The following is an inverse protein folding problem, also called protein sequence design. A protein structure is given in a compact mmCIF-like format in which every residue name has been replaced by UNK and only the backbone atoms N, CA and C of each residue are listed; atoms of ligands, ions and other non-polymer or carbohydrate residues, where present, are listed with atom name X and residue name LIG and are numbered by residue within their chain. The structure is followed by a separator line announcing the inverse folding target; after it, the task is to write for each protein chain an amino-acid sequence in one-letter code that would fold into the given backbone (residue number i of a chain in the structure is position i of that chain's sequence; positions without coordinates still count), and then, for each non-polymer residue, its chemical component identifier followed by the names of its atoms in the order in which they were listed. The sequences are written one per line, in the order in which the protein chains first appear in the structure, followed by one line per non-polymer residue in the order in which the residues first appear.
data_IF_903997854574
#
_entry.id   IF_903997854574
#
_cell.length_a   1.000
_cell.length_b   1.000
_cell.length_c   1.000
_cell.angle_alpha   90.00
_cell.angle_beta   90.00
_cell.angle_gamma   90.00
#
_symmetry.space_group_name_H-M   'P 1'
#
loop_
_entity.id
_entity.type
_entity.pdbx_description
1 polymer ?
#
# COMPACT_ATOMS: atom_id res chain seq x y z
N UNK A 1 2.52 -28.69 7.66
CA UNK A 1 3.87 -28.42 7.12
C UNK A 1 5.07 -27.96 7.44
N UNK A 2 4.59 -27.05 7.93
CA UNK A 2 5.67 -26.56 8.85
C UNK A 2 7.21 -27.41 9.20
N UNK A 3 6.57 -28.55 9.80
CA UNK A 3 8.11 -29.61 10.62
C UNK A 3 8.61 -30.42 9.60
N UNK A 4 7.75 -30.57 7.94
CA UNK A 4 8.30 -30.72 7.00
C UNK A 4 9.44 -30.05 6.14
N UNK A 5 9.22 -28.89 6.60
CA UNK A 5 10.15 -27.86 5.24
C UNK A 5 9.70 -27.78 3.85
N UNK A 6 8.82 -27.40 3.39
CA UNK A 6 7.55 -27.68 2.80
C UNK A 6 7.81 -26.48 1.72
N UNK A 7 8.03 -24.99 2.19
CA UNK A 7 8.94 -24.05 1.64
C UNK A 7 9.82 -24.65 0.83
N UNK A 8 10.77 -25.26 1.63
CA UNK A 8 12.17 -24.79 1.21
C UNK A 8 12.28 -26.16 -0.24
N UNK A 9 11.24 -26.96 -0.06
CA UNK A 9 11.14 -28.13 -1.36
C UNK A 9 10.05 -27.57 -2.86
N UNK A 10 9.70 -26.25 -2.91
CA UNK A 10 9.22 -25.71 -3.39
C UNK A 10 10.09 -24.64 -4.08
N UNK A 11 10.92 -24.39 -3.23
CA UNK A 11 12.23 -23.54 -4.02
C UNK A 11 12.69 -24.15 -5.43
N UNK A 12 13.24 -25.32 -5.54
CA UNK A 12 13.30 -26.02 -6.71
C UNK A 12 12.49 -26.33 -7.77
N UNK A 13 11.38 -26.40 -7.24
CA UNK A 13 9.97 -26.48 -8.17
C UNK A 13 9.90 -25.34 -8.75
N UNK A 14 9.90 -23.86 -8.14
CA UNK A 14 9.83 -22.60 -8.68
C UNK A 14 10.83 -22.01 -9.58
N UNK A 15 12.40 -23.14 -9.77
CA UNK A 15 13.48 -22.75 -10.54
C UNK A 15 13.15 -23.98 -11.65
N UNK A 16 12.18 -24.22 -12.09
CA UNK A 16 12.35 -25.49 -12.72
C UNK A 16 12.24 -25.18 -14.32
N UNK A 17 12.59 -25.52 -15.28
CA UNK A 17 12.50 -25.38 -16.63
C UNK A 17 10.99 -24.92 -17.26
N UNK A 18 10.31 -25.68 -16.37
CA UNK A 18 8.38 -26.01 -16.65
C UNK A 18 7.81 -24.79 -16.12
N UNK A 19 7.48 -23.83 -17.01
CA UNK A 19 6.18 -22.35 -16.46
C UNK A 19 5.37 -22.98 -15.88
N UNK A 20 4.74 -24.31 -15.95
CA UNK A 20 3.48 -25.26 -15.22
C UNK A 20 3.82 -25.57 -13.71
N UNK A 21 4.98 -25.92 -13.92
CA UNK A 21 5.55 -26.59 -12.73
C UNK A 21 5.85 -24.83 -11.92
N UNK A 22 6.70 -24.09 -12.49
CA UNK A 22 6.70 -22.93 -11.73
C UNK A 22 5.52 -22.44 -11.23
N UNK A 23 4.49 -22.38 -12.06
CA UNK A 23 3.02 -21.56 -11.68
C UNK A 23 2.74 -22.47 -10.26
N UNK A 24 2.21 -23.86 -10.24
CA UNK A 24 2.16 -24.46 -9.18
C UNK A 24 2.86 -24.49 -8.01
N UNK A 25 4.10 -24.18 -8.23
CA UNK A 25 4.74 -23.93 -7.02
C UNK A 25 4.76 -22.52 -6.55
N UNK A 26 4.56 -21.57 -7.32
CA UNK A 26 4.45 -20.46 -6.87
C UNK A 26 2.90 -20.20 -5.93
N UNK A 27 1.86 -20.91 -6.30
CA UNK A 27 0.87 -21.14 -6.16
C UNK A 27 0.75 -21.47 -4.47
N UNK A 28 0.67 -22.82 -4.53
CA UNK A 28 1.60 -23.15 -3.18
C UNK A 28 1.69 -22.49 -2.42
N UNK A 29 3.32 -21.64 -2.51
CA UNK A 29 3.87 -20.45 -2.06
C UNK A 29 2.98 -19.17 -1.43
N UNK A 30 2.32 -18.93 -2.09
CA UNK A 30 1.28 -17.19 -2.23
C UNK A 30 0.23 -18.17 -1.12
N UNK A 31 -0.31 -19.22 -1.49
CA UNK A 31 -1.35 -19.63 -0.33
C UNK A 31 -0.57 -20.43 0.98
N UNK A 32 -0.05 -20.84 1.22
CA UNK A 32 0.98 -20.80 2.23
C UNK A 32 1.37 -20.02 3.01
N UNK A 33 1.89 -18.70 1.95
CA UNK A 33 1.87 -17.53 3.03
C UNK A 33 0.64 -16.35 3.42
N UNK A 34 -0.42 -16.78 2.51
CA UNK A 34 -1.53 -16.05 3.01
C UNK A 34 -2.14 -17.12 4.88
N UNK A 35 -1.42 -17.44 5.03
CA UNK A 35 -1.33 -18.26 6.53
C UNK A 35 -0.23 -18.28 7.75
N UNK A 36 -0.96 -16.84 8.47
CA UNK A 36 -0.23 -16.25 9.59
C UNK A 36 1.25 -17.10 10.12
N UNK A 37 0.74 -18.60 10.57
CA UNK A 37 1.58 -19.45 11.05
C UNK A 37 2.52 -20.01 10.37
N UNK A 38 2.12 -19.93 8.83
CA UNK A 38 3.70 -20.49 7.88
C UNK A 38 4.32 -18.87 7.44
N UNK A 39 3.54 -18.21 7.04
CA UNK A 39 4.10 -16.87 6.99
C UNK A 39 5.76 -16.19 7.57
N UNK A 40 6.04 -16.26 8.39
CA UNK A 40 7.88 -16.39 8.24
C UNK A 40 8.18 -17.43 8.06
N UNK A 41 8.45 -19.02 7.80
CA UNK A 41 9.04 -19.64 7.60
C UNK A 41 9.03 -19.47 5.87
N UNK A 42 7.68 -18.98 5.48
CA UNK A 42 7.81 -18.46 3.41
C UNK A 42 9.08 -17.57 3.47
N UNK A 43 9.03 -16.85 4.21
CA UNK A 43 9.64 -15.18 3.76
C UNK A 43 11.07 -15.20 4.48
N UNK A 44 11.19 -16.36 5.16
CA UNK A 44 12.95 -16.77 5.37
C UNK A 44 13.48 -17.62 4.24
N UNK A 45 12.74 -18.58 3.61
CA UNK A 45 12.98 -18.84 2.56
C UNK A 45 13.33 -18.45 0.70
N UNK A 46 12.67 -17.64 1.24
CA UNK A 46 13.20 -16.75 -0.22
C UNK A 46 12.34 -16.63 -1.18
N UNK A 47 11.14 -17.99 -1.38
CA UNK A 47 10.59 -18.74 -2.40
C UNK A 47 9.78 -17.34 -3.12
N UNK A 48 9.24 -16.48 -2.26
CA UNK A 48 8.46 -15.36 -2.70
C UNK A 48 8.87 -14.45 -3.67
N UNK A 49 10.51 -13.86 -3.47
CA UNK A 49 10.86 -13.28 -4.88
C UNK A 49 10.41 -14.08 -6.22
N UNK A 50 10.24 -15.20 -6.28
CA UNK A 50 9.85 -15.79 -7.64
C UNK A 50 8.46 -15.91 -7.72
N UNK A 51 7.35 -15.14 -7.33
CA UNK A 51 6.22 -15.10 -8.17
C UNK A 51 6.22 -13.89 -8.96
N UNK A 52 6.45 -12.56 -8.15
CA UNK A 52 6.72 -11.53 -8.86
C UNK A 52 7.56 -11.23 -10.40
N UNK A 53 8.69 -11.75 -10.80
CA UNK A 53 8.74 -11.96 -12.17
C UNK A 53 8.23 -13.12 -12.60
N UNK A 54 7.53 -14.26 -12.16
CA UNK A 54 6.78 -14.90 -13.03
C UNK A 54 5.66 -14.30 -13.31
N UNK A 55 4.52 -13.69 -12.54
CA UNK A 55 3.31 -13.18 -12.95
C UNK A 55 3.62 -11.79 -13.82
N UNK A 56 5.03 -10.85 -13.98
CA UNK A 56 5.08 -10.03 -14.71
C UNK A 56 5.69 -10.79 -16.22
N UNK A 57 6.47 -11.34 -16.47
CA UNK A 57 6.60 -12.51 -17.68
C UNK A 57 5.62 -13.44 -18.67
N UNK A 58 4.51 -13.27 -17.68
CA UNK A 58 3.49 -14.45 -18.19
C UNK A 58 1.95 -13.41 -18.82
N UNK A 59 1.29 -14.18 -19.84
CA UNK A 59 0.05 -13.39 -20.44
C UNK A 59 -0.64 -14.32 -19.69
N UNK A 60 -1.80 -14.40 -18.81
CA UNK A 60 -2.83 -15.15 -18.33
C UNK A 60 -3.54 -15.93 -18.87
N UNK A 61 -3.97 -15.11 -20.35
CA UNK A 61 -5.07 -15.93 -21.87
C UNK A 61 -3.88 -17.24 -22.42
N UNK A 62 -2.76 -16.66 -22.00
CA UNK A 62 -1.79 -17.09 -23.09
C UNK A 62 -1.09 -18.57 -22.56
N UNK A 63 -1.24 -18.43 -21.02
CA UNK A 63 -0.89 -19.66 -20.18
C UNK A 63 -1.94 -20.27 -19.73
N UNK A 64 -3.43 -20.10 -19.93
CA UNK A 64 -4.40 -20.71 -20.17
C UNK A 64 -4.60 -21.70 -21.18
N UNK A 65 -4.07 -21.12 -22.07
CA UNK A 65 -3.85 -22.29 -23.69
C UNK A 65 -2.53 -22.88 -23.64
N UNK A 66 -1.73 -22.84 -22.80
CA UNK A 66 -0.62 -23.38 -22.98
C UNK A 66 -0.74 -25.00 -22.66
N UNK A 67 -1.34 -25.26 -21.80
CA UNK A 67 -1.70 -26.68 -20.88
C UNK A 67 -3.16 -26.92 -21.11
N UNK A 68 -3.52 -28.34 -21.41
CA UNK A 68 -5.22 -28.96 -21.37
C UNK A 68 -5.42 -28.85 -20.24
N UNK A 69 -4.31 -29.01 -19.06
CA UNK A 69 -5.13 -28.90 -17.81
C UNK A 69 -5.80 -27.51 -17.47
N UNK A 70 -5.40 -26.69 -18.16
CA UNK A 70 -6.09 -25.52 -17.49
C UNK A 70 -7.18 -25.00 -18.47
N UNK A 71 -7.65 -25.88 -19.77
CA UNK A 71 -8.62 -25.41 -20.81
C UNK A 71 -10.05 -25.73 -20.56
N UNK A 72 -10.52 -26.37 -19.32
CA UNK A 72 -11.28 -26.28 -18.58
C UNK A 72 -11.58 -25.38 -17.40
N UNK A 73 -10.76 -24.85 -16.97
CA UNK A 73 -10.36 -24.07 -15.35
C UNK A 73 -10.45 -24.91 -14.25
N UNK A 74 -10.75 -24.42 -12.90
CA UNK A 74 -10.44 -24.94 -11.95
C UNK A 74 -12.36 -24.98 -11.48
N UNK A 75 -12.50 -26.49 -10.41
CA UNK A 75 -13.48 -26.21 -9.47
C UNK A 75 -14.10 -25.35 -8.69
N UNK A 76 -15.31 -24.77 -8.33
CA UNK A 76 -15.62 -23.91 -7.59
C UNK A 76 -15.49 -24.28 -6.14
N UNK A 77 -15.33 -24.85 -5.71
CA UNK A 77 -14.45 -25.75 -4.52
C UNK A 77 -12.94 -24.92 -4.01
N UNK A 78 -12.20 -25.11 -5.20
CA UNK A 78 -11.71 -24.58 -5.44
C UNK A 78 -11.00 -23.40 -5.52
N UNK A 79 -11.53 -22.98 -6.35
CA UNK A 79 -11.70 -21.36 -6.29
C UNK A 79 -12.00 -20.55 -5.17
N UNK A 80 -13.02 -21.00 -4.43
CA UNK A 80 -13.54 -20.46 -3.51
C UNK A 80 -12.05 -20.51 -2.18
N UNK A 81 -11.46 -21.54 -2.34
CA UNK A 81 -9.84 -21.29 -1.56
C UNK A 81 -9.11 -20.50 -1.71
N UNK A 82 -8.80 -19.94 -2.73
CA UNK A 82 -7.75 -18.89 -3.04
C UNK A 82 -8.71 -17.56 -3.20
N UNK A 83 -10.14 -17.68 -2.63
CA UNK A 83 -10.56 -16.10 -2.71
C UNK A 83 -10.07 -15.52 -1.48
N UNK A 84 -9.48 -15.94 -0.49
CA UNK A 84 -8.45 -15.14 0.94
C UNK A 84 -7.28 -14.67 0.49
N UNK A 85 -6.86 -15.39 -0.32
CA UNK A 85 -5.33 -15.19 -1.02
C UNK A 85 -5.58 -13.71 -1.38
N UNK A 86 -6.52 -13.44 -2.21
CA UNK A 86 -6.76 -11.65 -2.92
C UNK A 86 -6.60 -11.00 -1.72
N UNK A 87 -7.27 -11.09 -0.27
CA UNK A 87 -7.22 -10.23 0.71
C UNK A 87 -5.54 -10.64 1.71
N UNK A 88 -5.00 -10.81 1.32
CA UNK A 88 -3.57 -11.08 1.82
C UNK A 88 -2.94 -10.22 2.19
N UNK A 89 -2.23 -9.88 3.41
CA UNK A 89 -1.15 -8.53 3.51
C UNK A 89 0.28 -8.42 2.36
N UNK A 90 0.51 -9.45 1.95
CA UNK A 90 1.56 -9.57 0.86
C UNK A 90 1.23 -9.73 -0.56
N UNK A 91 1.84 -8.72 -1.32
CA UNK A 91 1.76 -8.04 -2.75
C UNK A 91 2.13 -9.49 -3.37
N UNK A 92 3.18 -10.52 -3.46
CA UNK A 92 3.00 -11.82 -3.76
C UNK A 92 1.82 -12.64 -4.46
N UNK A 93 1.09 -12.46 -3.02
CA UNK A 93 0.38 -13.42 -3.14
C UNK A 93 -0.70 -12.65 -3.59
N UNK A 94 -1.30 -11.63 -3.21
CA UNK A 94 -1.90 -11.06 -4.16
C UNK A 94 -2.42 -10.98 -5.75
N UNK A 95 -0.77 -11.02 -6.45
CA UNK A 95 -0.71 -10.70 -7.59
C UNK A 95 -0.65 -12.36 -8.18
N UNK A 96 -0.36 -12.92 -7.44
CA UNK A 96 -0.49 -14.38 -8.43
C UNK A 96 -2.07 -15.00 -7.91
N UNK A 97 -2.96 -14.65 -7.23
CA UNK A 97 -4.12 -14.58 -7.09
C UNK A 97 -5.22 -13.64 -8.12
N UNK A 98 -4.38 -12.63 -8.28
CA UNK A 98 -5.17 -11.97 -9.32
C UNK A 98 -4.74 -12.17 -10.65
N UNK A 99 -3.77 -13.01 -10.79
CA UNK A 99 -3.41 -13.43 -12.07
C UNK A 99 -4.33 -14.70 -12.22
N UNK A 100 -4.46 -15.57 -11.39
CA UNK A 100 -5.31 -17.18 -11.25
C UNK A 100 -6.76 -16.30 -11.79
N UNK A 101 -7.05 -15.27 -11.20
CA UNK A 101 -8.90 -15.00 -10.90
C UNK A 101 -8.75 -14.69 -12.15
N UNK A 102 -7.81 -13.59 -13.45
CA UNK A 102 -7.74 -13.22 -14.35
C UNK A 102 -7.88 -14.33 -15.63
N UNK A 103 -6.89 -15.62 -15.22
CA UNK A 103 -6.93 -16.23 -16.28
C UNK A 103 -8.39 -16.76 -16.54
N UNK A 104 -8.79 -17.38 -14.80
CA UNK A 104 -10.16 -18.61 -15.00
C UNK A 104 -11.38 -17.59 -14.92
N UNK A 105 -11.02 -16.63 -14.77
CA UNK A 105 -12.13 -15.47 -16.09
C UNK A 105 -12.29 -15.22 -17.42
N UNK A 106 -11.21 -15.45 -17.68
CA UNK A 106 -10.74 -15.95 -19.43
C UNK A 106 -11.71 -16.72 -19.64
N UNK A 107 -11.09 -18.37 -19.35
CA UNK A 107 -12.24 -19.54 -19.54
C UNK A 107 -13.40 -19.46 -19.37
N UNK A 108 -13.96 -19.23 -17.79
CA UNK A 108 -15.25 -19.11 -17.64
C UNK A 108 -16.30 -18.20 -18.71
N UNK A 109 -15.65 -16.97 -19.08
CA UNK A 109 -16.29 -16.09 -19.80
C UNK A 109 -16.50 -17.33 -21.41
N UNK A 110 -15.68 -17.84 -21.62
CA UNK A 110 -15.71 -18.52 -23.21
C UNK A 110 -16.67 -19.48 -22.69
N UNK A 111 -17.30 -20.18 -21.52
CA UNK A 111 -18.21 -21.22 -20.93
C UNK A 111 -18.99 -20.67 -20.76
N UNK A 112 -19.38 -19.41 -21.02
CA UNK A 112 -20.49 -18.74 -20.46
C UNK A 112 -20.98 -18.96 -18.77
N UNK A 113 -19.88 -19.34 -18.40
CA UNK A 113 -19.87 -19.41 -16.57
C UNK A 113 -19.48 -18.60 -15.72
N UNK A 114 -19.19 -17.36 -15.98
CA UNK A 114 -19.23 -16.40 -14.96
C UNK A 114 -20.29 -16.12 -13.92
N UNK A 115 -20.71 -16.47 -13.89
CA UNK A 115 -21.82 -16.47 -12.30
C UNK A 115 -21.32 -17.37 -11.42
N UNK A 116 -20.34 -18.15 -11.46
CA UNK A 116 -19.71 -19.00 -10.25
C UNK A 116 -18.69 -17.86 -9.83
N UNK A 117 -18.08 -16.87 -10.29
CA UNK A 117 -17.47 -15.58 -9.31
C UNK A 117 -18.07 -14.72 -8.41
N UNK A 118 -19.34 -14.88 -8.35
CA UNK A 118 -20.38 -13.95 -7.38
C UNK A 118 -20.81 -15.36 -6.30
N UNK A 119 -20.93 -16.44 -6.61
CA UNK A 119 -21.26 -17.02 -6.10
C UNK A 119 -20.40 -17.69 -4.83
N UNK A 120 -19.26 -17.87 -5.24
CA UNK A 120 -17.47 -17.76 -4.53
C UNK A 120 -17.38 -16.71 -3.72
N UNK A 121 -18.20 -15.64 -4.24
CA UNK A 121 -17.79 -14.08 -3.36
C UNK A 121 -16.60 -13.56 -3.47
N UNK A 122 -16.28 -14.02 -4.68
CA UNK A 122 -14.71 -13.41 -5.33
C UNK A 122 -14.86 -11.72 -5.84
N UNK A 123 -16.39 -11.21 -6.26
CA UNK A 123 -16.24 -10.23 -6.67
C UNK A 123 -15.81 -8.88 -5.85
N UNK A 124 -16.34 -8.70 -4.62
CA UNK A 124 -15.61 -7.89 -3.54
C UNK A 124 -14.46 -8.07 -3.53
N UNK A 125 -13.64 -8.93 -3.41
CA UNK A 125 -12.20 -8.85 -3.25
C UNK A 125 -11.51 -8.80 -4.51
N UNK A 126 -12.02 -8.91 -5.62
CA UNK A 126 -11.37 -8.52 -6.70
C UNK A 126 -11.73 -7.23 -6.99
N UNK A 127 -12.57 -6.49 -6.58
CA UNK A 127 -12.97 -4.63 -6.44
C UNK A 127 -12.19 -4.06 -5.75
N UNK A 128 -11.73 -5.08 -4.38
CA UNK A 128 -10.94 -4.25 -3.46
C UNK A 128 -9.27 -4.54 -4.37
N UNK A 129 -8.54 -5.67 -4.48
CA UNK A 129 -7.55 -5.61 -5.21
C UNK A 129 -7.19 -4.64 -6.53
N UNK A 130 -8.58 -4.55 -7.17
CA UNK A 130 -8.38 -3.47 -8.48
C UNK A 130 -7.82 -2.06 -8.39
N UNK A 131 -8.77 -1.30 -6.73
CA UNK A 131 -8.83 -0.23 -6.42
C UNK A 131 -7.16 -0.01 -5.63
N UNK A 132 -6.55 -1.22 -5.43
CA UNK A 132 -5.19 -1.13 -4.51
C UNK A 132 -4.01 -0.63 -5.50
N UNK A 133 -3.01 0.48 -4.74
CA UNK A 133 -1.96 0.91 -5.49
C UNK A 133 -1.14 0.09 -6.30
N UNK A 134 -0.80 -1.08 -5.90
CA UNK A 134 -0.49 -2.71 -6.28
C UNK A 134 -0.71 -2.55 -7.74
N UNK A 135 0.32 -1.99 -8.75
CA UNK A 135 0.17 -2.34 -10.34
C UNK A 135 0.11 -3.23 -10.77
N UNK A 136 0.64 -4.53 -10.71
CA UNK A 136 0.24 -5.65 -10.98
C UNK A 136 -0.66 -6.72 -10.87
N UNK A 137 -1.46 -6.38 -9.48
CA UNK A 137 -2.38 -7.29 -8.86
C UNK A 137 -3.84 -6.36 -9.08
N UNK A 138 -3.48 -5.36 -9.38
CA UNK A 138 -4.81 -4.03 -9.66
C UNK A 138 -4.91 -4.60 -11.41
N UNK A 139 -4.09 -4.61 -12.01
CA UNK A 139 -4.22 -4.81 -13.82
C UNK A 139 -4.92 -5.89 -13.81
N UNK A 140 -4.51 -7.10 -13.33
CA UNK A 140 -5.43 -8.12 -13.08
C UNK A 140 -6.60 -8.40 -12.94
N UNK A 141 -7.05 -7.88 -11.53
CA UNK A 141 -7.95 -7.88 -10.84
C UNK A 141 -9.12 -6.96 -12.03
N UNK A 142 -8.69 -6.25 -12.17
CA UNK A 142 -9.70 -5.01 -13.16
C UNK A 142 -9.61 -5.53 -14.58
N UNK A 143 -8.86 -6.19 -15.01
CA UNK A 143 -9.23 -7.35 -16.12
C UNK A 143 -9.85 -8.80 -16.08
N UNK A 144 -9.87 -8.87 -14.76
CA UNK A 144 -10.84 -10.23 -14.43
C UNK A 144 -12.09 -9.72 -14.02
N UNK A 145 -12.85 -8.47 -13.63
CA UNK A 145 -14.16 -7.87 -13.50
C UNK A 145 -14.26 -7.26 -15.11
N UNK A 146 -13.69 -6.85 -15.37
CA UNK A 146 -14.20 -6.54 -17.04
C UNK A 146 -14.73 -8.45 -17.53
N UNK A 147 -13.99 -9.10 -17.44
CA UNK A 147 -14.33 -10.51 -18.23
C UNK A 147 -15.89 -11.06 -17.46
N UNK A 148 -15.55 -11.04 -16.31
CA UNK A 148 -17.09 -11.55 -15.21
C UNK A 148 -18.11 -10.46 -15.90
N UNK A 149 -18.24 -9.28 -16.10
CA UNK A 149 -18.86 -8.21 -16.56
C UNK A 149 -19.42 -7.28 -15.25
N UNK A 150 -18.54 -7.38 -14.51
CA UNK A 150 -18.37 -6.30 -13.29
C UNK A 150 -18.01 -5.03 -13.77
N UNK A 151 -18.65 -4.00 -12.98
CA UNK A 151 -17.81 -2.36 -13.05
C UNK A 151 -16.63 -2.65 -12.07
N UNK A 152 -15.64 -1.90 -13.23
CA UNK A 152 -14.08 -1.67 -12.39
C UNK A 152 -13.96 -0.51 -11.60
N UNK A 153 -13.51 -0.88 -10.50
CA UNK A 153 -13.52 0.12 -9.70
C UNK A 153 -12.91 1.31 -10.43
N UNK A 154 -12.72 2.88 -9.38
CA UNK A 154 -11.76 3.81 -9.88
C UNK A 154 -10.13 3.32 -9.46
N UNK A 155 -9.24 3.47 -9.96
CA UNK A 155 -8.29 3.31 -9.53
C UNK A 155 -7.73 5.12 -8.66
N UNK A 156 -7.31 4.89 -7.60
CA UNK A 156 -6.98 5.75 -6.90
C UNK A 156 -5.39 6.30 -6.70
N UNK A 157 -5.10 7.48 -7.15
CA UNK A 157 -3.34 7.76 -6.89
C UNK A 157 -3.14 7.69 -5.65
N UNK A 158 -2.20 7.61 -4.92
CA UNK A 158 -1.91 7.21 -3.58
C UNK A 158 -1.70 8.77 -2.65
N UNK A 159 -1.30 10.06 -3.92
CA UNK A 159 -1.03 11.32 -3.34
C UNK A 159 -2.32 11.74 -3.08
N UNK A 160 -3.25 11.71 -2.28
CA UNK A 160 -4.22 12.03 -1.37
C UNK A 160 -4.44 13.45 -1.63
N UNK A 161 -3.42 14.53 -1.33
CA UNK A 161 -3.63 15.84 -1.73
C UNK A 161 -3.55 16.50 -2.88
N UNK A 162 -3.71 15.91 -4.04
CA UNK A 162 -3.98 16.19 -5.33
C UNK A 162 -5.56 15.05 -5.72
N UNK A 163 -6.17 14.55 -4.74
CA UNK A 163 -7.46 14.26 -5.31
C UNK A 163 -8.63 14.78 -5.71
N UNK A 164 -8.95 15.30 -6.44
CA UNK A 164 -10.10 15.81 -7.21
C UNK A 164 -11.12 15.29 -6.47
N UNK A 165 -12.46 16.28 -6.26
CA UNK A 165 -13.41 16.11 -5.45
C UNK A 165 -14.13 14.58 -6.18
N UNK A 166 -13.80 14.77 -7.52
CA UNK A 166 -14.24 13.50 -8.29
C UNK A 166 -13.62 11.76 -7.58
N UNK A 167 -12.09 12.04 -7.00
CA UNK A 167 -11.30 10.80 -6.52
C UNK A 167 -12.43 10.63 -4.88
N UNK A 168 -12.21 11.98 -4.33
CA UNK A 168 -13.03 11.61 -3.07
C UNK A 168 -14.57 11.11 -3.41
N UNK A 169 -15.30 11.12 -4.26
CA UNK A 169 -16.55 10.26 -4.24
C UNK A 169 -15.90 9.02 -4.57
N UNK A 170 -15.36 8.59 -5.41
CA UNK A 170 -15.19 7.31 -5.28
C UNK A 170 -14.25 6.97 -4.42
N UNK A 171 -13.68 7.41 -3.55
CA UNK A 171 -12.91 6.29 -2.40
C UNK A 171 -14.15 6.38 -1.49
N UNK A 172 -15.40 7.46 -1.00
CA UNK A 172 -16.16 7.58 -0.23
C UNK A 172 -17.00 6.02 -0.63
N UNK A 173 -17.23 6.06 -1.73
CA UNK A 173 -17.91 4.71 -2.54
C UNK A 173 -17.34 3.51 -2.02
N UNK A 174 -15.99 3.43 -1.94
CA UNK A 174 -15.44 2.06 -2.12
C UNK A 174 -15.11 1.86 -0.60
N UNK A 175 -15.26 2.85 0.35
CA UNK A 175 -14.78 2.25 1.91
C UNK A 175 -16.48 2.00 2.70
N UNK A 176 -17.56 2.21 1.93
CA UNK A 176 -19.07 1.58 1.94
C UNK A 176 -19.86 2.92 2.37
N UNK A 177 -19.47 4.22 1.72
CA UNK A 177 -20.37 5.06 2.24
C UNK A 177 -20.62 6.32 0.89
N UNK A 178 -21.45 5.18 -0.09
CA UNK A 178 -21.50 5.75 -1.43
C UNK A 178 -23.28 6.34 -0.61
N UNK A 179 -23.58 6.27 0.12
CA UNK A 179 -24.81 7.12 0.10
C UNK A 179 -24.59 8.58 -0.02
N UNK A 180 -23.71 8.95 1.14
CA UNK A 180 -22.87 10.21 0.95
C UNK A 180 -22.20 10.76 0.05
N UNK A 181 -21.66 9.88 -1.12
CA UNK A 181 -21.29 9.97 -1.88
C UNK A 181 -21.07 11.53 -2.87
N UNK A 182 -22.68 11.82 -3.09
CA UNK A 182 -23.08 12.97 -3.69
C UNK A 182 -22.69 13.89 -2.45
N UNK A 183 -23.05 13.52 -1.58
CA UNK A 183 -23.23 15.10 -0.78
C UNK A 183 -21.53 15.97 0.13
N UNK A 184 -20.50 14.99 -0.93
CA UNK A 184 -19.04 15.10 -0.70
C UNK A 184 -18.32 16.16 -1.86
N UNK A 185 -19.10 15.63 -3.02
CA UNK A 185 -19.60 16.45 -3.95
C UNK A 185 -20.09 17.97 -4.40
N UNK A 186 -21.17 17.80 -3.27
CA UNK A 186 -21.81 18.99 -3.73
C UNK A 186 -21.23 20.21 -2.38
N UNK A 187 -20.35 19.52 -1.62
CA UNK A 187 -19.75 20.60 -0.49
C UNK A 187 -18.29 20.86 -1.21
N UNK A 188 -17.97 20.29 -2.41
CA UNK A 188 -16.85 20.32 -3.17
C UNK A 188 -15.59 19.86 -2.40
N UNK A 189 -15.58 18.38 -1.45
CA UNK A 189 -14.89 18.37 -0.75
C UNK A 189 -13.41 17.59 -1.72
N UNK A 190 -12.69 18.39 -2.11
CA UNK A 190 -11.37 17.73 -2.45
C UNK A 190 -10.33 16.65 -1.66
N UNK A 191 -9.08 16.20 -2.04
CA UNK A 191 -8.14 15.68 -1.01
C UNK A 191 -7.42 16.37 0.14
N UNK A 192 -7.53 17.83 -0.46
CA UNK A 192 -7.12 18.96 0.70
C UNK A 192 -7.74 19.08 1.70
N UNK A 193 -9.21 18.97 1.66
CA UNK A 193 -9.88 19.42 2.61
C UNK A 193 -10.66 17.97 3.08
N UNK A 194 -10.60 16.63 2.43
CA UNK A 194 -10.99 15.32 2.89
C UNK A 194 -9.86 15.17 4.01
N UNK A 195 -8.36 15.52 3.80
CA UNK A 195 -7.20 15.29 5.23
C UNK A 195 -7.93 16.43 6.08
N UNK A 196 -8.41 17.58 6.20
CA UNK A 196 -8.73 17.83 7.26
C UNK A 196 -10.13 18.23 7.76
N UNK A 197 -10.90 17.16 7.48
CA UNK A 197 -12.35 17.28 7.93
C UNK A 197 -12.10 16.98 8.98
N UNK A 198 -12.79 17.57 10.11
CA UNK A 198 -13.23 17.50 12.02
C UNK A 198 -14.80 16.82 11.59
N UNK A 199 -14.96 16.21 13.01
CA UNK A 199 -16.38 15.41 13.53
C UNK A 199 -17.62 16.32 13.12
N UNK A 200 -17.56 17.83 13.28
CA UNK A 200 -18.39 18.89 13.28
C UNK A 200 -18.98 18.66 11.45
N UNK A 201 -17.40 19.03 10.68
CA UNK A 201 -18.07 18.64 9.33
C UNK A 201 -18.77 17.98 9.21
N UNK A 202 -18.30 16.51 9.23
CA UNK A 202 -18.72 15.27 8.67
C UNK A 202 -20.28 15.31 9.21
N UNK A 203 -20.74 15.94 10.39
CA UNK A 203 -22.23 16.00 11.01
C UNK A 203 -22.79 16.99 10.02
N UNK A 204 -22.25 18.11 10.15
CA UNK A 204 -23.12 19.47 10.14
C UNK A 204 -23.59 19.60 8.21
N UNK A 205 -22.45 18.96 7.94
CA UNK A 205 -21.87 19.85 6.19
C UNK A 205 -22.31 18.80 5.05
N UNK A 206 -21.79 17.39 5.98
CA UNK A 206 -22.12 16.40 5.00
C UNK A 206 -23.23 15.62 5.16
N UNK A 207 -23.67 15.58 6.60
CA UNK A 207 -24.79 14.87 6.83
C UNK A 207 -24.79 13.78 7.66
N UNK A 208 -23.65 12.95 8.16
CA UNK A 208 -23.53 12.19 8.69
C UNK A 208 -23.92 11.95 10.44
N UNK A 209 -25.18 11.89 10.48
CA UNK A 209 -25.80 12.52 11.83
C UNK A 209 -25.12 11.59 12.77
N UNK A 210 -25.29 9.93 12.16
CA UNK A 210 -24.84 8.72 13.19
C UNK A 210 -23.31 8.96 13.90
N UNK A 211 -23.75 8.79 14.59
CA UNK A 211 -21.72 9.01 15.40
C UNK A 211 -21.33 7.77 15.20
N UNK A 212 -21.91 6.61 15.33
CA UNK A 212 -20.74 5.37 15.24
C UNK A 212 -20.42 5.53 13.67
N UNK A 213 -21.27 5.84 12.57
CA UNK A 213 -20.90 5.85 11.54
C UNK A 213 -19.94 6.61 10.94
N UNK A 214 -20.21 8.15 11.69
CA UNK A 214 -19.15 9.34 11.50
C UNK A 214 -17.41 8.32 12.46
N UNK A 215 -17.53 7.76 13.53
CA UNK A 215 -16.29 7.32 14.28
C UNK A 215 -15.72 6.03 13.02
N UNK A 216 -17.16 5.24 11.98
CA UNK A 216 -16.28 4.78 11.07
C UNK A 216 -15.68 5.15 10.05
N UNK A 217 -16.14 6.56 9.73
CA UNK A 217 -15.91 7.03 8.53
C UNK A 217 -14.02 7.73 8.69
N UNK A 218 -14.13 8.00 10.18
CA UNK A 218 -12.86 8.30 10.52
C UNK A 218 -11.88 7.86 10.69
N UNK A 219 -11.98 6.53 11.19
CA UNK A 219 -11.42 5.01 11.11
C UNK A 219 -10.86 4.77 9.49
N UNK A 220 -11.73 4.78 8.49
CA UNK A 220 -11.14 4.55 7.06
C UNK A 220 -10.28 5.94 6.54
N UNK A 221 -10.94 6.89 7.24
CA UNK A 221 -9.90 8.25 6.80
C UNK A 221 -8.69 8.24 8.21
N UNK A 222 -8.38 7.73 8.85
CA UNK A 222 -7.26 7.62 9.33
C UNK A 222 -6.27 6.65 8.20
N UNK A 223 -7.15 5.24 8.34
CA UNK A 223 -6.34 4.09 7.22
C UNK A 223 -5.62 5.00 5.86
N UNK A 224 -6.07 6.11 5.30
CA UNK A 224 -6.40 6.49 3.69
C UNK A 224 -4.96 7.74 4.82
N UNK A 225 -4.67 8.36 5.52
CA UNK A 225 -3.11 9.29 5.81
C UNK A 225 -2.28 8.30 6.16
N UNK A 226 -2.75 7.01 7.09
CA UNK A 226 -1.22 6.75 6.46
C UNK A 226 -0.75 5.59 5.87
N UNK A 227 -1.37 5.38 4.50
CA UNK A 227 -1.01 4.79 3.10
C UNK A 227 -0.61 6.40 1.98
N UNK A 228 -1.42 7.56 2.66
CA UNK A 228 -1.11 8.70 1.53
C UNK A 228 0.63 8.84 1.55
N UNK A 229 0.32 8.96 0.34
CA UNK A 229 1.79 9.69 -0.37
C UNK A 229 1.84 11.35 -0.23
N UNK A 230 2.89 12.27 0.61
CA UNK A 230 2.58 13.25 0.63
C UNK A 230 3.64 13.78 0.33
N UNK A 231 5.08 13.23 -0.88
CA UNK A 231 5.84 13.73 -1.14
C UNK A 231 5.71 14.71 -2.02
N UNK A 232 4.47 15.47 -2.61
CA UNK A 232 4.30 16.66 -3.64
C UNK A 232 3.87 17.86 -2.59
N UNK A 233 4.17 17.55 -1.09
CA UNK A 233 4.10 18.46 -0.43
C UNK A 233 4.95 18.14 1.04
N UNK A 234 5.62 17.49 1.23
CA UNK A 234 6.55 16.99 2.28
C UNK A 234 7.85 17.11 1.93
N UNK A 235 8.52 18.38 1.37
CA UNK A 235 9.70 18.92 1.44
C UNK A 235 10.53 18.16 2.39
N UNK A 236 10.60 18.46 3.63
CA UNK A 236 10.75 18.29 5.17
C UNK A 236 11.53 16.74 5.26
N UNK A 237 10.44 16.04 4.62
CA UNK A 237 10.41 14.36 4.83
C UNK A 237 9.81 14.15 6.79
N UNK A 238 9.04 15.36 6.91
CA UNK A 238 7.99 14.81 8.43
C UNK A 238 7.43 14.01 8.04
N UNK A 239 7.02 12.68 7.46
CA UNK A 239 6.26 11.55 6.95
C UNK A 239 7.00 10.40 7.20
N UNK A 240 8.08 10.67 6.83
CA UNK A 240 9.53 9.50 7.19
C UNK A 240 9.75 9.40 8.81
N UNK A 241 10.31 11.05 9.18
CA UNK A 241 10.48 11.08 10.66
C UNK A 241 9.34 10.53 11.34
N UNK A 242 7.85 10.97 11.07
CA UNK A 242 6.82 10.38 11.55
C UNK A 242 6.84 8.77 11.74
N UNK A 243 7.17 8.16 10.64
CA UNK A 243 7.25 6.73 10.27
C UNK A 243 8.05 5.96 11.55
N UNK A 244 8.79 7.21 11.32
CA UNK A 244 10.54 6.61 12.54
C UNK A 244 9.92 6.29 13.35
N UNK A 245 8.81 6.79 14.41
CA UNK A 245 8.59 6.38 15.66
C UNK A 245 7.56 6.05 15.92
N UNK A 246 6.86 5.04 14.78
CA UNK A 246 5.50 4.26 14.53
C UNK A 246 4.68 4.77 13.30
N UNK A 247 4.15 3.21 12.58
CA UNK A 247 3.53 3.67 11.16
C UNK A 247 2.21 4.60 11.68
N UNK A 248 1.70 4.23 13.36
CA UNK A 248 0.46 5.10 13.23
C UNK A 248 0.96 6.96 13.28
N UNK A 249 1.82 7.18 13.79
CA UNK A 249 1.73 8.86 13.49
C UNK A 249 1.71 9.46 12.03
N UNK A 250 2.08 8.98 10.76
CA UNK A 250 1.90 9.44 9.88
C UNK A 250 0.13 10.07 9.49
N UNK A 251 -0.56 9.74 10.13
CA UNK A 251 -1.98 10.48 10.29
C UNK A 251 -1.59 12.10 10.43
N UNK A 252 -0.46 12.40 11.33
CA UNK A 252 -0.10 13.63 11.85
C UNK A 252 0.24 14.37 10.41
N UNK A 253 0.92 13.75 9.47
CA UNK A 253 1.47 14.19 8.51
C UNK A 253 1.21 15.66 7.65
N UNK A 254 -0.03 15.55 7.30
CA UNK A 254 -0.87 16.63 6.78
C UNK A 254 -0.98 17.97 7.68
N UNK A 255 -1.29 17.89 8.56
CA UNK A 255 -1.76 18.77 9.56
C UNK A 255 -0.27 19.45 10.48
N UNK A 256 0.71 18.58 10.38
CA UNK A 256 1.61 19.31 10.80
C UNK A 256 2.54 20.13 9.63
N UNK A 257 2.63 19.14 8.44
CA UNK A 257 2.73 20.05 6.91
C UNK A 257 1.84 21.49 6.72
N UNK A 258 0.56 21.71 7.21
CA UNK A 258 0.05 22.72 6.85
C UNK A 258 -0.17 23.62 8.01
N UNK A 259 0.38 23.14 9.42
CA UNK A 259 1.10 24.28 10.30
C UNK A 259 2.46 24.93 9.77
N UNK A 260 2.91 24.40 8.66
CA UNK A 260 3.69 25.23 8.33
C UNK A 260 5.22 24.46 8.81
N UNK A 261 5.45 22.85 9.46
CA UNK A 261 6.14 22.28 10.14
C UNK A 261 7.08 21.81 8.88
N UNK A 262 8.39 22.41 8.89
CA UNK A 262 9.32 22.12 8.11
C UNK A 262 10.90 21.57 9.19
N UNK A 263 11.97 21.26 8.64
CA UNK A 263 13.03 19.99 9.04
C UNK A 263 13.65 21.49 10.04
N UNK A 264 13.99 22.35 9.61
CA UNK A 264 14.60 23.13 11.02
C UNK A 264 13.13 23.71 12.31
N UNK A 265 12.01 24.00 12.04
CA UNK A 265 10.91 24.41 13.00
C UNK A 265 10.91 23.24 13.39
N UNK A 266 10.70 21.97 12.97
CA UNK A 266 10.52 20.76 13.84
C UNK A 266 11.05 20.33 15.48
N UNK A 267 12.32 21.16 15.40
CA UNK A 267 13.32 21.07 16.60
C UNK A 267 13.04 21.81 17.28
N UNK A 268 12.35 23.14 17.33
CA UNK A 268 12.11 23.97 18.00
C UNK A 268 10.44 23.62 18.57
N UNK A 269 9.58 22.59 18.29
CA UNK A 269 8.04 22.44 18.48
C UNK A 269 7.95 22.60 19.78
N UNK A 270 6.55 23.10 20.70
CA UNK A 270 6.44 23.29 21.85
C UNK A 270 4.88 22.18 21.65
N UNK A 271 4.70 21.45 22.77
CA UNK A 271 3.53 21.05 23.30
C UNK A 271 2.21 21.67 22.72
N UNK A 272 2.28 22.96 23.34
CA UNK A 272 1.20 23.90 22.77
C UNK A 272 0.93 24.06 21.33
N UNK A 273 2.04 24.00 20.48
CA UNK A 273 2.00 24.45 19.12
C UNK A 273 1.29 22.62 18.47
N UNK A 274 2.12 21.63 19.27
CA UNK A 274 1.37 20.37 18.96
C UNK A 274 0.25 20.12 19.17
N UNK A 275 -0.20 20.52 19.86
CA UNK A 275 -2.03 20.52 20.06
C UNK A 275 -2.68 21.90 19.16
N UNK A 276 -2.65 23.12 19.29
CA UNK A 276 -3.31 24.00 19.01
C UNK A 276 -2.92 24.06 17.31
N UNK A 277 -1.74 24.09 16.72
CA UNK A 277 -1.40 24.31 15.28
C UNK A 277 -1.53 23.00 14.61
N UNK A 278 -0.93 21.81 14.86
CA UNK A 278 -0.75 20.60 14.21
C UNK A 278 -2.22 19.38 14.99
N UNK A 279 -2.99 20.67 15.28
CA UNK A 279 -4.35 19.25 16.10
C UNK A 279 -4.14 17.78 16.77
N UNK A 280 -3.50 18.00 17.47
CA UNK A 280 -2.80 16.63 17.66
C UNK A 280 -3.45 16.14 19.38
N UNK A 281 -4.42 15.96 19.63
CA UNK A 281 -4.77 15.74 20.65
C UNK A 281 -4.45 15.06 21.58
N UNK A 282 -4.23 13.52 21.19
CA UNK A 282 -3.18 12.85 21.95
C UNK A 282 -2.49 12.96 22.76
N UNK A 283 -2.06 13.26 24.25
CA UNK A 283 -1.00 13.51 24.79
C UNK A 283 -0.20 12.65 24.84
N UNK A 284 -0.37 11.53 24.28
CA UNK A 284 0.86 10.14 24.72
C UNK A 284 1.61 9.97 23.29
N UNK A 285 0.72 10.79 22.15
CA UNK A 285 1.25 10.60 21.05
C UNK A 285 2.75 12.00 20.93
N UNK A 286 1.80 13.22 21.21
CA UNK A 286 2.84 14.42 21.72
C UNK A 286 3.64 14.23 22.23
N UNK A 287 3.79 13.74 23.41
CA UNK A 287 5.06 13.29 24.16
C UNK A 287 5.89 12.08 23.29
N UNK A 288 5.78 11.13 22.83
CA UNK A 288 6.42 10.27 21.96
C UNK A 288 7.41 10.92 20.62
N UNK A 289 6.34 12.30 19.78
CA UNK A 289 7.19 12.81 19.00
C UNK A 289 7.93 13.52 19.62
N UNK A 290 7.73 14.49 21.02
CA UNK A 290 8.54 15.52 21.49
C UNK A 290 9.69 14.66 21.87
N UNK A 291 9.45 13.49 22.51
CA UNK A 291 10.78 12.58 23.19
C UNK A 291 11.31 11.99 21.78
N UNK A 292 11.18 11.83 20.01
CA UNK A 292 11.92 11.72 19.16
C UNK A 292 12.76 12.91 18.72
N UNK A 293 11.97 14.23 18.92
CA UNK A 293 12.73 15.57 18.29
C UNK A 293 13.99 15.64 19.59
N UNK A 294 14.20 15.40 20.69
CA UNK A 294 15.34 15.68 21.55
C UNK A 294 16.19 14.83 21.24
N UNK A 295 15.67 13.27 20.97
CA UNK A 295 16.70 12.08 20.51
C UNK A 295 17.23 12.73 19.44
N UNK A 296 16.60 13.14 18.24
CA UNK A 296 17.47 13.55 17.35
C UNK A 296 18.09 14.74 17.32
N UNK A 297 17.91 15.87 18.08
CA UNK A 297 18.98 16.79 18.64
C UNK A 297 20.13 16.13 19.09
N UNK A 298 20.14 15.27 20.10
CA UNK A 298 20.80 14.81 20.60
C UNK A 298 21.82 14.19 19.68
N UNK A 299 21.62 13.06 18.70
CA UNK A 299 22.13 12.32 18.13
C UNK A 299 23.02 13.36 16.82
N UNK A 300 22.27 14.22 16.72
CA UNK A 300 23.54 15.47 15.66
C UNK A 300 24.08 16.05 16.31
N UNK A 301 23.56 16.61 17.40
CA UNK A 301 24.93 17.37 18.66
C UNK A 301 26.01 16.66 18.66
N UNK A 302 25.88 15.15 19.35
CA UNK A 302 27.30 14.35 18.85
C UNK A 302 27.88 14.50 17.66
N UNK A 303 27.18 14.32 16.80
CA UNK A 303 27.68 14.02 15.34
C UNK A 303 28.22 15.45 14.82
N UNK A 304 27.98 16.83 14.98
CA UNK A 304 28.73 18.01 15.14
C UNK A 304 29.87 18.52 15.66
N UNK A 305 29.82 17.58 16.77
CA UNK A 305 31.11 17.85 17.79
C UNK A 305 32.00 16.96 16.97
N UNK A 306 31.75 15.67 16.59
CA UNK A 306 32.95 14.79 15.55
C UNK A 306 33.21 15.85 14.12
N UNK A 307 32.37 16.50 13.57
CA UNK A 307 32.57 17.42 11.96
C UNK A 307 33.02 18.23 12.44
N UNK A 308 33.12 19.17 13.48
CA UNK A 308 34.15 20.34 13.88
C UNK A 308 35.50 20.71 14.11
N UNK A 309 36.01 18.95 14.36
CA UNK A 309 37.04 18.47 14.22
C UNK A 309 37.94 18.12 12.79
N UNK A 310 37.12 18.24 11.80
CA UNK A 310 37.82 18.29 10.68
C UNK A 310 38.83 19.45 10.45
N UNK A 311 39.91 19.49 10.92
CA UNK A 311 41.37 20.14 10.60
C UNK A 311 41.42 19.20 9.16
N UNK A 312 41.68 19.88 8.30
CA UNK A 312 42.00 19.35 7.26
C UNK A 312 43.34 18.59 7.11
N UNK A 313 42.99 17.00 7.31
CA UNK A 313 44.37 16.19 7.41
C UNK A 313 45.17 16.70 6.20
N UNK A 314 45.06 16.55 5.01
CA UNK A 314 45.91 17.33 4.04
C UNK A 314 45.70 18.11 3.10
N UNK A 315 46.41 18.97 2.65
CA UNK A 315 46.03 20.09 1.63
C UNK A 315 47.08 19.79 0.29
N UNK A 316 45.99 19.59 -0.74
CA UNK A 316 46.88 19.45 -2.19
C UNK A 316 46.64 20.35 -2.88
N UNK A 317 47.36 20.68 -2.82
CA UNK A 317 48.29 21.68 -3.98
C UNK A 317 48.50 21.57 -5.35
N UNK A 318 47.75 21.94 -6.46
CA UNK A 318 47.86 21.49 -8.05
C UNK A 318 47.73 22.91 -9.05
N UNK A 319 48.58 22.62 -10.04
CA UNK A 319 48.30 23.28 -10.93
C UNK A 319 46.84 23.43 -11.83
N UNK A 320 46.60 24.54 -11.92
CA UNK A 320 44.73 24.38 -13.07
C UNK A 320 44.95 23.87 -13.91
N UNK A 321 45.97 24.08 -14.97
CA UNK A 321 46.18 23.59 -15.89
C UNK A 321 46.27 22.58 -16.65
N UNK A 322 46.52 21.28 -15.84
CA UNK A 322 47.09 19.84 -15.82
C UNK A 322 46.61 19.21 -14.92
N UNK A 323 46.78 19.51 -13.25
CA UNK A 323 47.06 19.30 -12.16
C UNK A 323 45.79 18.21 -11.72
N UNK A 324 44.42 18.88 -12.30
CA UNK A 324 43.43 18.39 -11.72
C UNK A 324 42.68 17.02 -11.67
N UNK A 325 43.48 16.34 -12.74
CA UNK A 325 43.17 14.86 -12.57
C UNK A 325 43.97 13.98 -11.17
N UNK A 326 45.10 14.41 -11.05
CA UNK A 326 46.06 14.01 -10.57
C UNK A 326 45.44 14.47 -8.90
N UNK A 327 44.74 15.26 -8.38
CA UNK A 327 44.52 15.30 -7.24
C UNK A 327 42.88 15.33 -6.74
N UNK A 328 42.16 14.56 -7.13
CA UNK A 328 41.44 13.36 -7.18
C UNK A 328 41.18 12.64 -6.63
#
# INVERSE_FOLDING_TARGET
MIKRKVPMWLFPLAFHNDDNIKYYACLAIAVLVANKEIEAAVLKSGTLDLVEPFVTSHNPFEFAKSNLAHAHGQSKNWLQRLVPVLSSKREEARNLAAFHFCMEAGIKKQQGKTEIFGEIGAIEPLKNVASCPNAVASKFAAQALRLIGEEVPHKLSQQVPLWSSEDVREWVKQIGFAEYANNFIESRVDGDLLLQLTEDNLKDDIGINNGIRRRRFTRELQNLKKMADYSSRDTANINTFLQGIGPEFSIYTYSMLNAGVDKESIRGLSEDQLIKECSITNSIHRLRILDSIRAKENALGVSMEESLDKSLDVFVSYRRSNGSQLAR
#
